data_IF_611046878835
#
_entry.id   IF_611046878835
#
_cell.length_a   1.000
_cell.length_b   1.000
_cell.length_c   1.000
_cell.angle_alpha   90.00
_cell.angle_beta   90.00
_cell.angle_gamma   90.00
#
_symmetry.space_group_name_H-M   'P 1'
#
loop_
_entity.id
_entity.type
_entity.pdbx_description
1 polymer ?
#
# COMPACT_ATOMS: atom_id res chain seq x y z
N UNK A 1 -13.56 -7.41 -2.95
CA UNK A 1 -14.11 -7.92 -1.45
C UNK A 1 -13.32 -6.53 -0.46
N UNK A 2 -12.19 -6.44 -0.68
CA UNK A 2 -11.13 -5.68 0.69
C UNK A 2 -12.14 -4.01 0.41
N UNK A 3 -12.31 -3.44 -0.15
CA UNK A 3 -13.29 -2.11 0.03
C UNK A 3 -14.09 -2.19 0.97
N UNK A 4 -15.19 -3.06 1.17
CA UNK A 4 -16.24 -3.38 1.95
C UNK A 4 -15.22 -3.92 3.72
N UNK A 5 -14.10 -4.24 3.19
CA UNK A 5 -13.12 -4.84 4.65
C UNK A 5 -12.72 -3.38 5.30
N UNK A 6 -12.58 -2.80 4.70
CA UNK A 6 -11.87 -1.53 5.15
C UNK A 6 -12.60 -0.80 5.78
N UNK A 7 -13.49 -0.54 4.91
CA UNK A 7 -15.22 0.22 5.37
C UNK A 7 -15.59 -0.65 6.97
N UNK A 8 -15.57 -1.74 6.71
CA UNK A 8 -16.27 -2.23 8.07
C UNK A 8 -15.07 -1.91 9.12
N UNK A 9 -14.11 -2.18 9.00
CA UNK A 9 -12.59 -2.33 9.64
C UNK A 9 -12.57 -0.46 10.27
N UNK A 10 -12.71 0.18 9.27
CA UNK A 10 -12.82 1.83 9.95
C UNK A 10 -13.98 1.87 10.78
N UNK A 11 -15.26 1.53 10.36
CA UNK A 11 -16.39 1.45 11.15
C UNK A 11 -16.34 1.46 12.76
N UNK A 12 -15.37 0.04 12.93
CA UNK A 12 -15.49 -0.65 14.19
C UNK A 12 -14.26 -0.18 14.61
N UNK A 13 -13.15 0.49 14.14
CA UNK A 13 -12.31 1.18 14.37
C UNK A 13 -12.75 2.96 15.49
N UNK A 14 -14.08 3.47 14.99
CA UNK A 14 -14.31 4.67 15.05
C UNK A 14 -15.13 4.04 16.05
N UNK A 15 -16.16 3.14 16.57
CA UNK A 15 -16.79 2.15 17.16
C UNK A 15 -15.66 2.10 18.63
N UNK A 16 -14.55 2.48 18.43
CA UNK A 16 -13.73 1.79 19.56
C UNK A 16 -13.16 0.58 19.90
N UNK A 17 -13.70 0.04 18.77
CA UNK A 17 -12.80 -1.40 18.64
C UNK A 17 -11.32 -2.11 18.58
N UNK A 18 -10.67 -2.25 20.09
CA UNK A 18 -9.15 -2.68 19.48
C UNK A 18 -8.82 -3.31 18.71
N UNK A 19 -9.52 -4.59 18.91
CA UNK A 19 -9.04 -5.72 17.64
C UNK A 19 -9.12 -4.72 16.20
N UNK A 20 -9.80 -4.17 15.76
CA UNK A 20 -9.83 -3.17 14.73
C UNK A 20 -9.02 -2.22 14.20
N UNK A 21 -8.41 -1.95 15.49
CA UNK A 21 -7.54 -0.79 15.65
C UNK A 21 -5.59 -1.44 15.17
N UNK A 22 -5.87 -2.53 15.99
CA UNK A 22 -4.64 -3.43 15.36
C UNK A 22 -4.31 -4.01 14.42
N UNK A 23 -5.85 -4.54 13.66
CA UNK A 23 -5.85 -4.94 12.35
C UNK A 23 -5.01 -3.84 11.39
N UNK A 24 -5.92 -2.97 11.67
CA UNK A 24 -5.71 -1.55 10.64
C UNK A 24 -4.35 -0.99 11.41
N UNK A 25 -3.25 -1.02 12.05
CA UNK A 25 -2.24 -1.03 12.12
C UNK A 25 -1.35 -1.51 11.49
N UNK A 26 -1.69 -3.38 11.64
CA UNK A 26 -0.78 -3.99 11.06
C UNK A 26 -1.00 -4.12 9.50
N UNK A 27 -2.16 -3.83 9.15
CA UNK A 27 -1.90 -3.51 7.69
C UNK A 27 -1.04 -2.12 7.07
N UNK A 28 -1.35 -1.07 7.60
CA UNK A 28 -0.77 0.28 6.84
C UNK A 28 1.25 0.48 7.47
N UNK A 29 1.52 -0.73 8.39
CA UNK A 29 2.29 -0.02 9.36
C UNK A 29 3.84 -0.20 8.13
N UNK A 30 3.71 -0.85 7.12
CA UNK A 30 4.69 -1.53 6.20
C UNK A 30 4.93 0.21 5.54
N UNK A 31 3.53 0.72 4.83
CA UNK A 31 3.66 2.10 4.47
C UNK A 31 4.03 3.07 5.18
N UNK A 32 3.60 3.02 6.39
CA UNK A 32 3.73 4.56 7.11
C UNK A 32 5.68 4.06 7.39
N UNK A 33 6.02 3.17 8.11
CA UNK A 33 7.80 3.12 8.01
C UNK A 33 8.13 3.28 6.79
N UNK A 34 7.93 2.61 5.59
CA UNK A 34 8.44 3.36 4.02
C UNK A 34 8.61 4.44 3.73
N UNK A 35 7.62 4.87 4.07
CA UNK A 35 7.58 6.71 4.11
C UNK A 35 8.43 7.20 4.32
N UNK A 36 8.16 7.09 6.10
CA UNK A 36 8.96 7.40 7.29
C UNK A 36 10.66 7.15 7.34
N UNK A 37 11.12 6.30 6.57
CA UNK A 37 12.36 5.83 6.56
C UNK A 37 13.04 6.72 5.34
N UNK A 38 12.40 6.28 4.36
CA UNK A 38 12.56 7.36 2.98
C UNK A 38 13.02 9.02 3.18
N UNK A 39 12.36 9.16 4.20
CA UNK A 39 12.60 10.76 4.27
C UNK A 39 13.83 10.93 5.48
N UNK A 40 13.30 10.25 6.90
CA UNK A 40 14.09 10.37 7.70
C UNK A 40 15.19 8.36 7.76
N UNK A 41 16.01 8.30 7.25
CA UNK A 41 17.08 7.21 7.53
C UNK A 41 17.31 6.64 9.10
N UNK A 42 17.04 7.60 10.06
CA UNK A 42 16.83 6.85 11.33
C UNK A 42 16.27 5.85 11.98
N UNK A 43 16.08 5.23 12.34
CA UNK A 43 14.68 4.34 12.66
C UNK A 43 14.21 4.57 14.23
N UNK A 44 15.01 5.44 15.29
CA UNK A 44 14.12 6.26 16.28
C UNK A 44 13.18 7.44 15.73
N UNK A 45 13.52 8.01 14.93
CA UNK A 45 13.08 9.08 14.23
C UNK A 45 12.07 8.63 13.66
N UNK A 46 12.20 7.63 12.72
CA UNK A 46 11.23 6.99 11.54
C UNK A 46 9.62 5.78 13.07
N UNK A 47 10.35 5.32 14.07
CA UNK A 47 9.54 5.26 15.07
C UNK A 47 8.73 6.22 15.93
N UNK A 48 9.28 7.35 16.14
CA UNK A 48 8.66 8.57 16.82
C UNK A 48 7.41 9.24 15.57
N UNK A 49 8.04 8.81 14.58
CA UNK A 49 7.04 9.76 13.50
C UNK A 49 5.95 8.57 13.60
N UNK A 50 5.95 7.67 13.29
CA UNK A 50 5.25 6.03 13.51
C UNK A 50 3.84 6.54 14.25
N UNK A 51 4.39 6.64 15.39
CA UNK A 51 3.28 6.78 17.30
C UNK A 51 2.53 8.05 16.76
N UNK A 52 3.28 9.43 16.17
CA UNK A 52 2.58 10.59 16.12
C UNK A 52 1.15 10.48 14.68
N UNK A 53 1.71 9.62 13.79
CA UNK A 53 0.86 9.36 12.71
C UNK A 53 -0.44 8.83 13.13
N UNK A 54 -0.19 8.08 13.70
CA UNK A 54 -0.97 6.84 14.40
C UNK A 54 -1.93 7.66 15.29
N UNK A 55 -1.19 8.25 16.33
CA UNK A 55 -2.14 9.61 17.41
C UNK A 55 -3.01 10.18 16.38
N UNK A 56 -2.55 10.89 15.28
CA UNK A 56 -3.46 11.51 14.62
C UNK A 56 -4.63 11.02 13.93
N UNK A 57 -4.02 9.64 13.40
CA UNK A 57 -5.30 8.57 12.40
C UNK A 57 -6.46 8.66 13.80
N UNK A 58 -5.78 8.36 15.11
CA UNK A 58 -6.67 7.90 16.14
C UNK A 58 -7.85 9.36 16.14
N UNK A 59 -7.22 10.16 16.01
CA UNK A 59 -8.25 11.76 16.48
C UNK A 59 -9.31 11.84 15.62
N UNK A 60 -8.46 11.91 14.19
CA UNK A 60 -9.38 12.17 12.78
C UNK A 60 -9.69 11.23 12.48
N UNK A 61 -9.94 9.97 12.69
CA UNK A 61 -9.92 8.74 12.19
C UNK A 61 -11.67 9.03 11.42
N UNK A 62 -12.56 9.57 12.17
CA UNK A 62 -14.24 9.93 12.20
C UNK A 62 -14.23 10.95 11.16
N UNK A 63 -13.13 11.71 10.79
CA UNK A 63 -13.42 12.81 9.53
C UNK A 63 -13.42 12.33 8.31
N UNK A 64 -12.37 10.84 8.10
CA UNK A 64 -12.07 10.54 6.69
C UNK A 64 -13.06 9.89 6.21
N UNK A 65 -13.99 10.69 5.41
CA UNK A 65 -15.14 10.47 4.80
C UNK A 65 -15.19 9.61 3.47
N UNK A 66 -13.72 8.93 3.08
CA UNK A 66 -13.74 8.39 1.87
C UNK A 66 -12.66 7.21 2.11
N UNK A 67 -12.96 5.77 2.75
CA UNK A 67 -11.71 4.76 3.22
C UNK A 67 -11.13 5.04 2.34
N UNK A 68 -10.77 4.82 1.16
CA UNK A 68 -10.08 4.41 -0.31
C UNK A 68 -9.25 5.56 -0.02
N UNK A 69 -9.57 6.80 0.47
CA UNK A 69 -8.40 8.12 0.75
C UNK A 69 -7.05 7.95 1.95
N UNK A 70 -7.68 6.84 2.74
CA UNK A 70 -6.84 6.21 4.28
C UNK A 70 -5.44 6.17 3.54
N UNK A 71 -4.79 5.71 2.52
CA UNK A 71 -3.33 5.62 1.92
C UNK A 71 -3.09 6.66 1.91
N UNK A 72 -3.39 7.58 1.14
CA UNK A 72 -2.96 8.58 0.75
C UNK A 72 -2.91 10.12 2.01
N UNK A 73 -3.70 9.44 2.44
CA UNK A 73 -4.06 10.65 4.05
C UNK A 73 -2.23 10.20 5.17
N UNK A 74 -2.21 8.75 4.87
CA UNK A 74 -1.27 8.15 5.60
C UNK A 74 0.15 8.79 4.67
N UNK A 75 0.18 8.46 4.06
CA UNK A 75 1.70 9.07 3.10
C UNK A 75 1.57 10.58 3.34
N UNK A 76 0.40 10.97 3.21
CA UNK A 76 0.42 12.74 3.50
C UNK A 76 0.68 13.12 5.08
N UNK A 77 0.50 12.25 5.91
CA UNK A 77 0.79 12.61 7.24
C UNK A 77 1.72 12.51 7.96
N UNK A 78 2.66 11.19 7.06
CA UNK A 78 3.89 10.86 7.59
C UNK A 78 4.81 11.76 6.93
N UNK A 79 4.77 12.24 5.78
CA UNK A 79 5.41 12.76 5.23
C UNK A 79 5.20 13.68 5.88
N UNK A 80 4.28 15.09 6.28
CA UNK A 80 4.60 15.98 7.33
C UNK A 80 5.55 16.10 8.48
N UNK A 81 5.29 15.13 9.07
CA UNK A 81 6.03 14.74 10.70
C UNK A 81 7.43 14.52 10.28
N UNK A 82 7.67 13.54 9.66
CA UNK A 82 9.35 13.16 8.71
C UNK A 82 9.61 14.44 8.56
N UNK A 83 9.21 15.33 7.52
CA UNK A 83 9.58 16.84 7.11
C UNK A 83 10.14 17.45 8.24
N UNK A 84 8.99 17.72 9.30
CA UNK A 84 9.13 18.38 10.46
C UNK A 84 9.92 18.33 11.45
N UNK A 85 10.26 16.99 11.45
CA UNK A 85 11.97 16.14 12.22
C UNK A 85 12.99 16.41 11.57
N UNK A 86 12.84 16.43 10.13
CA UNK A 86 14.28 16.85 9.85
C UNK A 86 14.81 18.42 9.61
N UNK A 87 13.47 18.82 9.36
CA UNK A 87 13.82 21.00 9.68
C UNK A 87 14.66 21.07 11.42
N UNK A 88 13.37 19.96 12.06
CA UNK A 88 14.23 20.61 13.69
C UNK A 88 15.65 20.37 14.16
N UNK A 89 16.05 18.64 13.23
CA UNK A 89 17.71 18.69 13.46
C UNK A 89 18.27 19.74 12.78
N UNK A 90 17.70 19.64 11.31
CA UNK A 90 19.19 20.13 10.39
C UNK A 90 19.48 22.09 10.37
N UNK A 91 18.17 22.62 10.76
CA UNK A 91 18.33 24.10 11.18
C UNK A 91 18.32 24.88 9.49
N UNK A 92 18.58 24.07 8.85
CA UNK A 92 18.81 24.21 7.44
C UNK A 92 18.28 23.60 6.32
N UNK A 93 17.08 23.94 5.06
CA UNK A 93 16.53 23.63 4.28
C UNK A 93 17.17 22.43 3.54
N UNK A 94 16.04 20.97 2.73
CA UNK A 94 16.91 20.21 1.97
C UNK A 94 17.24 20.59 0.74
N UNK A 95 18.34 20.46 0.16
CA UNK A 95 18.43 21.04 -1.23
C UNK A 95 17.53 20.37 -2.19
N UNK A 96 17.36 21.07 -2.90
CA UNK A 96 16.38 20.17 -4.04
C UNK A 96 16.52 19.58 -4.63
N UNK A 97 17.82 18.80 -5.22
CA UNK A 97 17.92 17.54 -5.68
C UNK A 97 17.66 16.63 -4.71
N UNK A 98 17.60 16.56 -3.94
CA UNK A 98 17.25 15.93 -2.52
C UNK A 98 16.13 15.42 -2.61
N UNK A 99 15.28 16.85 -2.28
CA UNK A 99 13.72 16.67 -2.55
C UNK A 99 12.81 16.05 -3.78
N UNK A 100 13.66 16.08 -5.41
CA UNK A 100 13.39 15.47 -6.19
C UNK A 100 13.65 13.82 -6.22
N UNK A 101 14.51 13.82 -5.55
CA UNK A 101 14.75 12.19 -5.61
C UNK A 101 13.97 11.98 -4.45
N UNK A 102 13.79 12.08 -3.60
CA UNK A 102 12.91 11.94 -2.59
C UNK A 102 11.15 12.09 -2.75
N UNK A 103 10.89 13.16 -4.10
CA UNK A 103 9.57 13.18 -4.51
C UNK A 103 9.81 11.52 -5.65
N UNK A 104 10.18 11.13 -5.95
CA UNK A 104 10.79 10.17 -7.08
C UNK A 104 9.84 8.50 -6.21
N UNK A 105 11.00 8.83 -4.72
CA UNK A 105 10.76 7.59 -4.24
C UNK A 105 9.44 7.43 -3.48
N UNK A 106 9.01 8.28 -3.19
CA UNK A 106 7.93 8.65 -2.46
C UNK A 106 6.43 7.95 -3.42
N UNK A 107 6.74 8.61 -4.53
CA UNK A 107 5.92 8.30 -5.59
C UNK A 107 6.14 6.14 -6.41
N UNK A 108 7.48 6.18 -5.92
CA UNK A 108 7.52 4.65 -5.94
C UNK A 108 6.88 3.40 -5.12
N UNK A 109 6.47 3.81 -3.79
CA UNK A 109 5.99 3.61 -2.87
C UNK A 109 4.78 3.34 -2.74
N UNK A 110 4.15 4.51 -3.07
CA UNK A 110 2.56 5.07 -3.68
C UNK A 110 2.60 4.00 -4.55
N UNK A 111 2.89 4.08 -5.46
CA UNK A 111 2.61 2.95 -6.82
C UNK A 111 2.69 2.17 -6.68
N UNK A 112 3.48 1.41 -5.75
CA UNK A 112 3.58 -0.50 -5.58
C UNK A 112 2.92 -0.26 -4.03
N UNK A 113 2.46 0.45 -3.30
CA UNK A 113 1.51 0.37 -2.27
C UNK A 113 -0.47 0.12 -2.85
N UNK A 114 -0.64 1.16 -4.09
CA UNK A 114 -1.74 1.19 -5.35
C UNK A 114 -1.70 -0.34 -5.71
N UNK A 115 -0.34 -0.75 -6.27
CA UNK A 115 -0.02 -2.20 -7.25
C UNK A 115 -0.77 -3.39 -5.93
N UNK A 116 -0.34 -3.53 -5.26
CA UNK A 116 -0.36 -4.39 -4.30
C UNK A 116 -2.14 -4.34 -3.57
N UNK A 117 -3.15 -3.52 -3.29
CA UNK A 117 -3.83 -3.05 -2.92
C UNK A 117 -4.96 -3.61 -4.44
N UNK A 118 -4.57 -3.27 -5.19
CA UNK A 118 -5.11 -3.50 -6.89
C UNK A 118 -5.39 -5.33 -7.43
N UNK A 119 -3.98 -5.99 -6.82
CA UNK A 119 -3.11 -7.63 -6.97
C UNK A 119 -4.24 -8.25 -5.68
N UNK A 120 -4.31 -7.59 -4.69
CA UNK A 120 -5.31 -8.17 -3.41
C UNK A 120 -6.97 -8.10 -3.59
N UNK A 121 -7.52 -7.90 -4.78
CA UNK A 121 -9.04 -7.37 -5.08
C UNK A 121 -9.27 -8.21 -6.24
N UNK A 122 -8.12 -8.07 -7.23
CA UNK A 122 -8.35 -9.34 -8.08
C UNK A 122 -8.49 -11.01 -7.09
N UNK A 123 -9.49 -11.50 -7.17
CA UNK A 123 -10.17 -12.74 -6.61
C UNK A 123 -9.96 -13.97 -7.93
N UNK A 124 -9.61 -14.90 -7.19
CA UNK A 124 -9.82 -16.78 -7.47
C UNK A 124 -8.26 -16.52 -8.78
N UNK A 125 -8.95 -17.38 -9.74
CA UNK A 125 -8.24 -17.34 -11.44
C UNK A 125 -7.06 -16.36 -11.77
N UNK A 126 -7.83 -14.92 -11.59
CA UNK A 126 -7.18 -14.33 -12.14
C UNK A 126 -5.53 -13.86 -11.31
N UNK A 127 -5.74 -13.56 -10.13
CA UNK A 127 -4.89 -13.35 -8.83
C UNK A 127 -3.63 -14.75 -9.10
N UNK A 128 -3.76 -15.52 -8.88
CA UNK A 128 -3.29 -16.69 -8.97
C UNK A 128 -2.53 -17.46 -10.41
N UNK A 129 -3.32 -16.79 -11.63
CA UNK A 129 -2.33 -16.29 -12.96
C UNK A 129 -1.17 -15.29 -12.86
N UNK A 130 -1.84 -14.32 -12.44
CA UNK A 130 -0.29 -13.19 -12.62
C UNK A 130 0.71 -13.23 -11.80
N UNK A 131 0.35 -13.92 -10.37
CA UNK A 131 1.17 -14.56 -9.73
C UNK A 131 2.28 -15.58 -10.36
N UNK A 132 2.09 -16.62 -10.67
CA UNK A 132 2.37 -17.40 -11.49
C UNK A 132 3.46 -17.03 -12.63
N UNK A 133 2.82 -16.16 -13.22
CA UNK A 133 3.58 -15.22 -14.38
C UNK A 133 4.48 -13.89 -13.86
N UNK A 134 4.95 -13.03 -13.36
CA UNK A 134 5.14 -12.15 -12.44
C UNK A 134 5.75 -12.34 -11.27
N UNK A 135 5.75 -12.68 -10.82
CA UNK A 135 6.10 -13.29 -9.32
C UNK A 135 6.41 -14.32 -8.90
N UNK A 136 6.20 -15.29 -9.57
CA UNK A 136 6.98 -16.72 -9.48
C UNK A 136 8.30 -16.68 -9.38
N UNK A 137 9.16 -17.03 -8.65
CA UNK A 137 10.46 -17.27 -9.06
C UNK A 137 10.82 -18.66 -10.03
N UNK A 138 10.20 -19.43 -9.95
CA UNK A 138 10.33 -20.28 -11.06
C UNK A 138 10.01 -20.61 -11.99
N UNK A 139 9.22 -19.21 -12.51
CA UNK A 139 9.04 -19.22 -13.91
C UNK A 139 8.25 -20.43 -14.44
N UNK A 140 7.46 -20.52 -13.84
CA UNK A 140 6.62 -22.15 -14.68
C UNK A 140 5.96 -21.50 -16.13
N UNK A 141 6.36 -22.50 -17.11
CA UNK A 141 5.71 -22.51 -18.23
C UNK A 141 4.14 -22.23 -18.32
N UNK A 142 3.64 -22.24 -19.95
CA UNK A 142 2.26 -22.03 -20.13
C UNK A 142 1.07 -23.63 -20.02
N UNK A 143 1.93 -24.46 -20.28
CA UNK A 143 1.63 -25.70 -19.61
C UNK A 143 1.63 -26.04 -18.23
N UNK A 144 2.70 -25.57 -17.43
CA UNK A 144 2.46 -25.60 -15.73
C UNK A 144 1.02 -24.90 -15.16
N UNK A 145 1.39 -24.05 -15.89
CA UNK A 145 0.39 -22.84 -15.56
C UNK A 145 -1.59 -23.35 -15.93
N UNK A 146 -1.61 -23.78 -16.93
CA UNK A 146 -2.76 -24.25 -17.69
C UNK A 146 -2.95 -25.63 -16.60
N UNK A 147 -2.18 -26.20 -16.43
CA UNK A 147 -2.43 -27.66 -15.00
C UNK A 147 -2.93 -27.06 -14.18
N UNK A 148 -1.79 -26.09 -13.75
CA UNK A 148 -2.43 -25.44 -11.88
C UNK A 148 -3.62 -24.64 -11.85
N UNK A 149 -3.99 -23.82 -13.07
CA UNK A 149 -5.55 -23.61 -13.11
C UNK A 149 -6.54 -24.15 -13.44
N UNK A 150 -5.96 -25.52 -14.11
CA UNK A 150 -7.26 -26.46 -14.88
C UNK A 150 -8.02 -25.64 -15.58
N UNK A 151 -7.35 -25.07 -16.95
CA UNK A 151 -7.91 -24.83 -18.04
C UNK A 151 -6.66 -24.83 -19.32
N UNK A 152 -7.20 -25.01 -20.18
CA UNK A 152 -6.65 -25.11 -21.48
C UNK A 152 -5.20 -24.11 -21.99
N UNK A 153 -4.16 -25.09 -22.34
CA UNK A 153 -2.90 -24.41 -22.90
C UNK A 153 -3.24 -22.54 -23.27
N UNK A 154 -3.85 -23.44 -24.46
CA UNK A 154 -4.17 -22.10 -25.50
C UNK A 154 -5.33 -20.92 -24.72
N UNK A 155 -5.69 -21.33 -23.59
CA UNK A 155 -7.10 -20.25 -22.52
C UNK A 155 -5.54 -19.35 -21.75
N UNK A 156 -4.69 -19.59 -21.71
CA UNK A 156 -3.66 -18.97 -20.86
C UNK A 156 -3.33 -17.62 -21.19
N UNK A 157 -3.04 -17.11 -22.42
CA UNK A 157 -2.95 -16.15 -23.41
C UNK A 157 -4.24 -14.85 -23.05
N UNK A 158 -5.61 -15.58 -23.62
CA UNK A 158 -6.46 -14.80 -23.35
C UNK A 158 -6.77 -14.58 -21.87
N UNK A 159 -6.87 -15.39 -21.31
CA UNK A 159 -7.14 -14.99 -19.75
C UNK A 159 -6.42 -14.11 -19.52
N UNK A 160 -5.51 -14.29 -19.34
CA UNK A 160 -3.78 -12.83 -19.09
C UNK A 160 -4.40 -11.62 -19.30
N UNK A 161 -4.67 -11.49 -20.76
CA UNK A 161 -5.28 -10.51 -21.58
C UNK A 161 -6.62 -9.68 -20.60
N UNK A 162 -7.45 -10.74 -20.17
CA UNK A 162 -8.59 -10.42 -19.07
C UNK A 162 -8.24 -10.32 -17.82
N UNK A 163 -7.51 -11.03 -17.25
CA UNK A 163 -6.88 -10.49 -15.89
C UNK A 163 -5.91 -8.76 -16.07
N UNK A 164 -4.80 -8.63 -16.52
CA UNK A 164 -4.77 -7.46 -17.11
C UNK A 164 -5.57 -6.08 -17.08
N UNK A 165 -6.43 -6.44 -18.20
CA UNK A 165 -7.68 -5.39 -17.79
C UNK A 165 -8.61 -5.40 -16.85
N UNK A 166 -8.71 -6.37 -15.94
CA UNK A 166 -9.37 -6.18 -14.76
C UNK A 166 -8.50 -5.70 -14.02
N UNK A 167 -7.23 -5.68 -13.77
CA UNK A 167 -6.17 -5.10 -12.58
C UNK A 167 -6.41 -3.85 -12.92
N UNK A 168 -6.05 -3.53 -14.80
CA UNK A 168 -6.23 -1.59 -15.05
C UNK A 168 -7.35 -1.27 -14.60
N UNK A 169 -8.67 -1.68 -14.60
CA UNK A 169 -10.02 -1.14 -14.14
C UNK A 169 -9.66 -0.83 -12.46
N UNK A 170 -8.80 -1.35 -11.94
CA UNK A 170 -9.18 -1.68 -10.39
C UNK A 170 -7.49 -0.06 -10.00
N UNK A 171 -6.74 -0.59 -10.76
CA UNK A 171 -5.60 0.71 -10.45
C UNK A 171 -6.41 2.03 -10.90
N UNK A 172 -7.38 2.47 -11.80
CA UNK A 172 -7.87 3.57 -12.48
C UNK A 172 -7.15 3.79 -13.63
#
# INVERSE_FOLDING_TARGET
MEIRVDSELVDRCIRGDQTAWRALVLRYERLVYSVALAICPDMEDASDIFQQVWMELYQRLSDIRRVEALPAWLITVTRRHASKTIRSRAGSEPLDENLRDLRQQLGHIEREYALERALAQLSGRCRTLIDLLYFNIEEPSYAEIAKRLGIPVASVGPTRGRCLEKLRKVLG
#
